data_IF_273757330030
#
_entry.id   IF_273757330030
#
_cell.length_a   1.000
_cell.length_b   1.000
_cell.length_c   1.000
_cell.angle_alpha   90.00
_cell.angle_beta   90.00
_cell.angle_gamma   90.00
#
_symmetry.space_group_name_H-M   'P 1'
#
loop_
_entity.id
_entity.type
_entity.pdbx_description
1 polymer ?
#
# COMPACT_ATOMS: atom_id res chain seq x y z
N UNK A 1 68.12 29.49 4.98
CA UNK A 1 66.78 28.60 6.29
C UNK A 1 65.78 28.34 5.58
N UNK A 2 64.77 28.92 4.49
CA UNK A 2 63.52 28.75 3.93
C UNK A 2 63.02 27.65 3.52
N UNK A 3 64.17 26.70 2.83
CA UNK A 3 64.07 25.44 2.44
C UNK A 3 62.62 24.51 3.08
N UNK A 4 63.17 24.43 4.54
CA UNK A 4 62.22 23.38 5.44
C UNK A 4 60.84 23.64 5.77
N UNK A 5 60.65 24.94 5.85
CA UNK A 5 58.92 25.41 6.10
C UNK A 5 58.28 24.78 4.83
N UNK A 6 59.08 24.83 3.92
CA UNK A 6 57.83 24.66 2.53
C UNK A 6 57.82 22.69 2.91
N UNK A 7 58.40 22.36 2.76
CA UNK A 7 58.41 20.71 3.35
C UNK A 7 57.31 20.39 4.48
N UNK A 8 57.35 21.40 5.78
CA UNK A 8 56.58 21.16 6.82
C UNK A 8 55.42 21.52 6.31
N UNK A 9 54.85 22.35 5.77
CA UNK A 9 53.81 23.11 4.85
C UNK A 9 53.32 21.74 4.39
N UNK A 10 53.87 21.30 3.82
CA UNK A 10 53.31 20.27 2.46
C UNK A 10 52.85 19.11 3.51
N UNK A 11 53.73 18.32 4.62
CA UNK A 11 53.12 17.08 5.69
C UNK A 11 51.65 17.44 6.34
N UNK A 12 51.71 19.28 6.37
CA UNK A 12 50.44 18.88 7.14
C UNK A 12 49.24 19.53 6.14
N UNK A 13 49.24 19.87 5.34
CA UNK A 13 48.27 19.57 4.33
C UNK A 13 47.82 18.41 3.37
N UNK A 14 48.72 17.31 3.97
CA UNK A 14 48.66 15.93 3.23
C UNK A 14 47.98 15.51 4.46
N UNK A 15 48.06 15.45 5.85
CA UNK A 15 47.63 14.89 6.71
C UNK A 15 45.72 15.56 7.08
N UNK A 16 46.26 16.60 6.71
CA UNK A 16 44.88 17.59 6.65
C UNK A 16 43.44 17.19 5.68
N UNK A 17 44.21 16.44 4.46
CA UNK A 17 43.57 15.81 3.26
C UNK A 17 43.12 14.72 3.67
N UNK A 18 43.93 13.47 4.29
CA UNK A 18 43.81 12.20 4.73
C UNK A 18 42.44 12.29 5.91
N UNK A 19 42.79 13.47 7.25
CA UNK A 19 41.77 13.44 8.06
C UNK A 19 40.29 13.83 7.29
N UNK A 20 40.18 14.43 6.59
CA UNK A 20 39.00 15.27 6.10
C UNK A 20 38.59 14.04 5.02
N UNK A 21 39.11 13.23 4.45
CA UNK A 21 38.75 11.77 3.80
C UNK A 21 38.58 10.83 4.55
N UNK A 22 39.18 10.46 5.74
CA UNK A 22 38.34 9.25 7.07
C UNK A 22 37.12 9.94 6.90
N UNK A 23 37.03 11.06 7.38
CA UNK A 23 35.82 11.67 7.86
C UNK A 23 34.50 11.55 6.72
N UNK A 24 35.00 11.96 5.75
CA UNK A 24 33.81 11.88 4.35
C UNK A 24 33.68 10.17 4.12
N UNK A 25 34.71 9.07 4.65
CA UNK A 25 34.17 7.73 3.99
C UNK A 25 33.42 7.71 5.62
N UNK A 26 33.77 7.86 6.56
CA UNK A 26 32.02 7.40 7.92
C UNK A 26 31.15 8.07 7.29
N UNK A 27 30.85 9.28 6.58
CA UNK A 27 29.56 10.05 7.15
C UNK A 27 28.95 9.24 5.52
N UNK A 28 30.13 8.37 4.74
CA UNK A 28 29.61 8.10 3.23
C UNK A 28 28.66 6.53 3.70
N UNK A 29 29.36 5.71 4.95
CA UNK A 29 28.83 4.82 5.58
C UNK A 29 27.52 4.91 6.40
N UNK A 30 27.90 5.72 6.88
CA UNK A 30 26.58 6.16 7.73
C UNK A 30 25.33 6.35 6.96
N UNK A 31 25.39 7.44 5.81
CA UNK A 31 24.22 7.18 5.25
C UNK A 31 23.97 6.27 4.51
N UNK A 32 24.67 5.43 4.11
CA UNK A 32 24.70 3.98 3.17
C UNK A 32 23.53 2.94 4.71
N UNK A 33 24.45 3.47 5.81
CA UNK A 33 23.42 1.97 6.53
C UNK A 33 21.71 2.94 7.18
N UNK A 34 21.46 3.89 7.40
CA UNK A 34 20.67 4.55 7.37
C UNK A 34 19.56 4.80 6.12
N UNK A 35 20.16 4.61 4.86
CA UNK A 35 19.31 4.27 3.84
C UNK A 35 18.64 2.23 3.40
N UNK A 36 19.58 1.74 4.52
CA UNK A 36 19.43 0.12 4.26
C UNK A 36 18.36 0.08 5.60
N UNK A 37 18.31 0.91 6.72
CA UNK A 37 17.42 0.82 7.52
C UNK A 37 15.90 1.51 7.46
N UNK A 38 16.16 2.52 6.22
CA UNK A 38 14.81 3.00 5.92
C UNK A 38 14.01 1.53 5.28
N UNK A 39 14.42 1.08 4.08
CA UNK A 39 14.07 0.21 3.27
C UNK A 39 13.66 -0.97 3.98
N UNK A 40 14.45 -0.93 5.54
CA UNK A 40 13.93 -2.13 6.15
C UNK A 40 12.40 -1.65 6.92
N UNK A 41 12.65 -0.61 7.54
CA UNK A 41 11.33 -0.37 7.93
C UNK A 41 10.03 -0.04 7.15
N UNK A 42 10.28 0.43 5.72
CA UNK A 42 9.32 0.43 5.02
C UNK A 42 8.80 -1.33 4.60
N UNK A 43 9.28 -2.05 4.49
CA UNK A 43 9.42 -3.78 4.25
C UNK A 43 8.72 -4.31 5.25
N UNK A 44 9.03 -3.75 6.21
CA UNK A 44 8.45 -4.47 7.85
C UNK A 44 6.86 -3.67 7.92
N UNK A 45 6.76 -2.37 7.90
CA UNK A 45 5.40 -1.64 7.95
C UNK A 45 4.48 -2.52 6.47
N UNK A 46 4.98 -2.41 5.58
CA UNK A 46 3.75 -3.33 4.36
C UNK A 46 3.29 -4.54 5.07
N UNK A 47 4.58 -5.45 6.20
CA UNK A 47 3.91 -6.65 5.94
C UNK A 47 2.65 -6.41 7.39
N UNK A 48 2.71 -5.73 8.54
CA UNK A 48 2.47 -5.42 9.39
C UNK A 48 1.02 -5.53 9.48
N UNK A 49 0.79 -4.52 8.37
CA UNK A 49 -0.69 -3.97 7.73
C UNK A 49 -1.78 -5.34 7.52
N UNK A 50 -0.92 -5.94 6.99
CA UNK A 50 -1.55 -7.04 5.61
C UNK A 50 -1.56 -8.67 6.94
N UNK A 51 -0.46 -8.31 7.85
CA UNK A 51 -1.36 -9.90 9.04
C UNK A 51 -2.16 -9.20 9.67
N UNK A 52 -2.17 -7.98 9.88
CA UNK A 52 -3.62 -7.20 11.51
C UNK A 52 -4.88 -7.68 10.26
N UNK A 53 -4.93 -7.05 9.20
CA UNK A 53 -6.30 -7.57 8.19
C UNK A 53 -6.46 -9.23 7.79
N UNK A 54 -5.54 -9.28 7.82
CA UNK A 54 -5.92 -10.89 7.14
C UNK A 54 -6.46 -11.75 8.73
N UNK A 55 -5.85 -11.45 9.80
CA UNK A 55 -6.16 -12.06 10.83
C UNK A 55 -7.91 -11.62 11.55
N UNK A 56 -7.83 -10.35 11.12
CA UNK A 56 -9.43 -9.88 11.46
C UNK A 56 -10.45 -10.45 10.63
N UNK A 57 -9.97 -10.57 9.07
CA UNK A 57 -11.17 -11.00 8.15
C UNK A 57 -11.20 -12.92 8.54
N UNK A 58 -10.08 -13.40 9.09
CA UNK A 58 -10.99 -14.66 9.34
C UNK A 58 -11.05 -15.17 10.59
N UNK A 59 -10.90 -13.91 11.77
CA UNK A 59 -11.74 -13.96 12.37
C UNK A 59 -13.26 -13.87 12.46
N UNK A 60 -13.53 -12.95 11.42
CA UNK A 60 -14.81 -12.56 11.14
C UNK A 60 -15.61 -13.90 10.22
N UNK A 61 -14.81 -13.87 9.22
CA UNK A 61 -15.83 -14.52 8.01
C UNK A 61 -15.43 -16.56 8.31
N UNK A 62 -14.26 -17.04 9.20
CA UNK A 62 -14.30 -18.28 9.01
C UNK A 62 -13.38 -19.06 8.27
N UNK A 63 -14.08 -19.20 7.25
CA UNK A 63 -13.77 -19.78 6.05
C UNK A 63 -12.23 -19.19 5.21
N UNK A 64 -11.23 -20.10 4.65
CA UNK A 64 -10.12 -19.40 4.53
C UNK A 64 -10.18 -18.90 3.04
N UNK A 65 -11.43 -19.85 2.35
CA UNK A 65 -11.41 -19.31 0.79
C UNK A 65 -12.18 -18.05 0.70
N UNK A 66 -12.88 -17.60 1.78
CA UNK A 66 -13.41 -16.63 1.39
C UNK A 66 -12.97 -15.29 1.87
N UNK A 67 -11.93 -15.45 2.92
CA UNK A 67 -10.80 -14.67 3.39
C UNK A 67 -9.69 -14.30 2.21
N UNK A 68 -9.30 -15.33 1.74
CA UNK A 68 -8.56 -15.34 0.25
C UNK A 68 -9.57 -14.25 -0.70
N UNK A 69 -10.60 -14.88 -1.09
CA UNK A 69 -10.82 -13.90 -2.05
C UNK A 69 -10.98 -12.68 -2.03
N UNK A 70 -11.85 -11.89 -0.44
CA UNK A 70 -11.42 -10.72 -0.11
C UNK A 70 -10.54 -10.22 -0.61
N UNK A 71 -8.92 -11.08 0.01
CA UNK A 71 -7.76 -10.08 0.40
C UNK A 71 -7.51 -10.11 -1.17
N UNK A 72 -7.85 -10.91 -2.34
CA UNK A 72 -7.36 -10.71 -3.36
C UNK A 72 -8.61 -9.54 -4.65
N UNK A 73 -9.30 -9.41 -3.72
CA UNK A 73 -10.31 -7.84 -4.17
C UNK A 73 -11.33 -8.60 -5.22
N UNK A 74 -11.47 -10.02 -5.56
CA UNK A 74 -12.29 -10.41 -6.36
C UNK A 74 -13.50 -10.71 -6.18
N UNK A 75 -14.75 -10.00 -7.06
CA UNK A 75 -15.79 -10.51 -7.21
C UNK A 75 -16.61 -11.75 -7.12
N UNK A 76 -17.76 -12.10 -6.56
CA UNK A 76 -18.16 -13.28 -6.81
C UNK A 76 -20.02 -13.41 -6.66
N UNK A 77 -20.42 -14.24 -7.24
CA UNK A 77 -21.67 -14.47 -6.95
C UNK A 77 -21.94 -14.94 -5.76
N UNK A 78 -22.96 -14.69 -5.04
CA UNK A 78 -23.00 -14.37 -3.59
C UNK A 78 -22.78 -14.50 -2.46
N UNK A 79 -21.88 -12.99 -2.68
CA UNK A 79 -20.82 -12.26 -1.66
C UNK A 79 -21.89 -11.46 -1.46
N UNK A 80 -21.84 -11.27 0.21
CA UNK A 80 -22.79 -10.56 0.82
C UNK A 80 -22.53 -8.81 0.88
N UNK A 81 -23.13 -7.89 0.84
CA UNK A 81 -22.65 -6.82 0.63
C UNK A 81 -21.71 -6.03 1.77
N UNK A 82 -21.63 -6.53 2.70
CA UNK A 82 -20.64 -7.04 4.08
C UNK A 82 -19.19 -7.46 3.58
N UNK A 83 -19.21 -8.31 2.85
CA UNK A 83 -17.93 -9.25 2.66
C UNK A 83 -16.98 -7.99 1.01
N UNK A 84 -18.32 -7.71 0.33
CA UNK A 84 -17.95 -6.97 -0.56
C UNK A 84 -17.25 -5.47 0.27
N UNK A 85 -17.73 -4.91 1.03
CA UNK A 85 -17.20 -3.79 1.57
C UNK A 85 -15.71 -3.97 2.44
N UNK A 86 -15.81 -5.10 2.65
CA UNK A 86 -14.84 -5.81 3.34
C UNK A 86 -13.47 -5.88 2.17
N UNK A 87 -13.85 -6.44 0.93
CA UNK A 87 -12.93 -5.99 0.05
C UNK A 87 -12.94 -5.30 -1.10
N UNK A 88 -13.75 -4.54 -1.37
CA UNK A 88 -13.67 -2.93 -2.09
C UNK A 88 -13.65 -1.88 -1.44
N UNK A 89 -14.21 -1.69 0.00
CA UNK A 89 -14.66 -0.53 0.27
C UNK A 89 -15.87 0.18 0.10
N UNK A 90 -15.76 1.53 0.66
CA UNK A 90 -17.36 2.01 0.23
C UNK A 90 -17.36 2.00 -0.91
N UNK A 91 -18.39 2.31 -1.39
CA UNK A 91 -19.02 2.03 -2.89
C UNK A 91 -19.07 4.18 -3.31
N UNK A 92 -18.45 4.46 -4.54
CA UNK A 92 -18.41 6.59 -4.63
C UNK A 92 -19.90 6.75 -5.22
N UNK A 93 -21.27 5.70 -5.20
CA UNK A 93 -21.96 5.97 -5.32
C UNK A 93 -23.28 4.57 -5.35
N UNK A 94 -24.65 4.56 -5.21
CA UNK A 94 -25.86 3.49 -4.64
C UNK A 94 -26.73 3.70 -5.26
N UNK A 95 -27.03 3.07 -6.62
CA UNK A 95 -28.36 3.09 -6.91
C UNK A 95 -29.29 2.18 -6.66
N UNK A 96 -30.22 2.78 -5.44
CA UNK A 96 -31.09 1.81 -4.66
C UNK A 96 -32.31 1.84 -5.43
N UNK A 97 -33.17 0.95 -5.45
CA UNK A 97 -34.41 0.50 -5.91
C UNK A 97 -35.06 -0.50 -5.51
N UNK A 98 -35.78 -0.33 -4.55
CA UNK A 98 -36.89 -0.71 -3.35
C UNK A 98 -38.04 -0.89 -4.40
N UNK A 99 -38.52 -2.22 -4.31
CA UNK A 99 -39.67 -2.85 -4.64
C UNK A 99 -40.52 -3.54 -3.19
N UNK A 100 -42.23 -3.75 -3.67
CA UNK A 100 -42.74 -4.69 -2.49
C UNK A 100 -42.03 -5.69 -1.74
N UNK A 101 -41.29 -6.69 -2.76
CA UNK A 101 -40.96 -7.63 -2.09
C UNK A 101 -39.15 -8.08 -2.50
N UNK A 102 -38.61 -7.09 -2.74
CA UNK A 102 -37.06 -6.87 -3.26
C UNK A 102 -36.00 -6.07 -3.60
N UNK A 103 -35.03 -5.88 -2.80
CA UNK A 103 -34.23 -4.61 -2.99
C UNK A 103 -33.07 -4.67 -4.09
N UNK A 104 -33.12 -4.26 -4.64
CA UNK A 104 -32.14 -4.39 -6.17
C UNK A 104 -31.26 -2.85 -6.17
N UNK A 105 -29.96 -3.01 -5.46
CA UNK A 105 -28.69 -1.94 -5.70
C UNK A 105 -27.92 -2.43 -6.29
N UNK A 106 -27.40 -1.05 -7.58
CA UNK A 106 -26.57 -1.28 -7.62
C UNK A 106 -24.93 -0.10 -7.39
N UNK A 107 -24.11 -0.52 -7.18
CA UNK A 107 -22.82 0.13 -6.18
C UNK A 107 -21.78 0.10 -7.36
N UNK A 108 -21.57 1.44 -7.32
CA UNK A 108 -20.70 2.07 -8.22
C UNK A 108 -19.58 2.17 -7.75
N UNK A 109 -18.25 1.72 -8.39
CA UNK A 109 -16.67 1.88 -7.80
C UNK A 109 -16.12 2.75 -8.83
N UNK A 110 -14.47 3.08 -9.03
CA UNK A 110 -14.08 3.87 -10.20
C UNK A 110 -14.16 4.36 -10.89
N UNK A 111 -14.68 6.23 -10.55
CA UNK A 111 -15.35 6.85 -10.78
C UNK A 111 -14.39 7.58 -12.15
N UNK A 112 -14.58 7.86 -13.40
CA UNK A 112 -13.99 8.47 -14.20
C UNK A 112 -14.11 9.00 -14.87
N UNK A 113 -15.91 9.68 -14.58
CA UNK A 113 -16.27 10.94 -14.68
C UNK A 113 -17.58 11.54 -14.21
N UNK A 114 -18.15 12.60 -14.54
CA UNK A 114 -19.61 12.62 -13.13
C UNK A 114 -20.82 11.40 -13.54
N UNK A 115 -20.41 10.98 -14.59
CA UNK A 115 -21.96 9.77 -14.28
C UNK A 115 -20.77 8.86 -15.05
N UNK A 116 -19.35 8.38 -15.36
CA UNK A 116 -18.72 7.12 -15.75
C UNK A 116 -18.32 6.51 -15.05
N UNK A 117 -18.51 5.27 -14.69
CA UNK A 117 -17.96 3.98 -13.09
C UNK A 117 -17.46 3.18 -14.27
N UNK A 118 -16.47 2.50 -14.04
CA UNK A 118 -15.49 1.57 -14.39
C UNK A 118 -15.85 0.62 -14.33
N UNK A 119 -16.51 0.55 -12.54
CA UNK A 119 -17.07 -1.27 -11.86
C UNK A 119 -18.51 -0.18 -11.44
N UNK A 120 -19.85 -1.64 -11.70
CA UNK A 120 -20.70 -1.45 -11.34
C UNK A 120 -20.93 -2.95 -11.08
N UNK A 121 -21.84 -2.88 -9.87
CA UNK A 121 -21.70 -4.14 -9.01
C UNK A 121 -23.77 -4.34 -8.72
N UNK A 122 -24.27 -5.67 -9.00
CA UNK A 122 -25.46 -5.55 -8.85
C UNK A 122 -25.44 -6.17 -7.53
N UNK A 123 -26.09 -5.81 -6.63
CA UNK A 123 -26.84 -6.62 -5.48
C UNK A 123 -27.97 -6.78 -5.21
N UNK A 124 -28.99 -7.89 -5.12
CA UNK A 124 -30.50 -7.97 -4.53
C UNK A 124 -30.36 -8.83 -3.54
N UNK A 125 -31.42 -8.14 -2.54
CA UNK A 125 -31.36 -8.40 -0.99
C UNK A 125 -29.93 -8.61 0.02
N UNK A 126 -29.02 -7.43 -0.66
CA UNK A 126 -27.79 -7.49 0.02
C UNK A 126 -26.72 -8.72 -0.34
N UNK A 127 -26.87 -8.93 -1.85
CA UNK A 127 -26.29 -9.85 -2.01
C UNK A 127 -25.97 -10.22 -3.77
N UNK A 128 -24.74 -9.85 -3.88
CA UNK A 128 -23.86 -9.88 -5.43
C UNK A 128 -24.72 -10.91 -6.20
N UNK A 129 -25.54 -10.80 -7.21
CA UNK A 129 -25.91 -11.32 -8.07
C UNK A 129 -24.96 -11.36 -9.48
N UNK A 130 -24.60 -10.26 -10.08
CA UNK A 130 -23.50 -9.76 -10.58
C UNK A 130 -22.82 -8.32 -11.25
N UNK A 131 -21.33 -8.18 -12.05
CA UNK A 131 -20.94 -7.04 -11.90
C UNK A 131 -20.64 -6.83 -13.57
N UNK A 132 -20.47 -5.77 -13.65
CA UNK A 132 -20.20 -4.89 -15.09
C UNK A 132 -18.52 -4.30 -15.07
N UNK A 133 -17.49 -4.49 -15.51
CA UNK A 133 -16.71 -4.05 -15.60
C UNK A 133 -16.31 -3.03 -17.08
N UNK A 134 -15.85 -2.19 -17.00
CA UNK A 134 -15.31 -1.24 -18.23
C UNK A 134 -13.86 -1.43 -18.54
N UNK A 135 -13.37 -1.73 -19.21
CA UNK A 135 -12.01 -2.06 -19.39
C UNK A 135 -11.49 -0.67 -20.37
#
# INVERSE_FOLDING_TARGET
MRRNNTVVLYFVLVLIFIYLFIYFIKAAISLLLMFILFKIIQYVAKRHKTLNQKQILRNKYKEERTVKKILQREIWKGETSEQLLDSLGTPKDIDQKILKTKKKEIWKYDQQGTNRFGLKITLENDIVVGWEKKD
#
